data_IF_399681877934
#
_entry.id   IF_399681877934
#
_cell.length_a   1.000
_cell.length_b   1.000
_cell.length_c   1.000
_cell.angle_alpha   90.00
_cell.angle_beta   90.00
_cell.angle_gamma   90.00
#
_symmetry.space_group_name_H-M   'P 1'
#
loop_
_entity.id
_entity.type
_entity.pdbx_description
1 polymer ?
#
# COMPACT_ATOMS: atom_id res chain seq x y z
N UNK A 1 -13.62 -26.25 2.63
CA UNK A 1 -13.58 -25.77 4.18
C UNK A 1 -12.40 -24.58 4.20
N UNK A 2 -12.70 -23.69 3.83
CA UNK A 2 -11.16 -22.81 4.07
C UNK A 2 -10.71 -22.17 5.48
N UNK A 3 -9.72 -22.64 6.42
CA UNK A 3 -8.91 -22.68 7.31
C UNK A 3 -8.68 -21.08 8.15
N UNK A 4 -9.00 -20.32 6.94
CA UNK A 4 -8.10 -18.84 6.72
C UNK A 4 -8.49 -18.09 7.50
N UNK A 5 -10.26 -18.57 6.85
CA UNK A 5 -11.50 -17.37 8.05
C UNK A 5 -11.61 -17.79 9.65
N UNK A 6 -10.70 -19.49 9.70
CA UNK A 6 -11.10 -19.67 11.21
C UNK A 6 -10.01 -19.49 12.33
N UNK A 7 -8.72 -18.69 11.46
CA UNK A 7 -7.87 -18.19 12.14
C UNK A 7 -8.08 -16.49 11.88
N UNK A 8 -8.94 -15.86 10.93
CA UNK A 8 -8.60 -14.47 11.13
C UNK A 8 -9.19 -13.95 12.30
N UNK A 9 -8.35 -12.83 12.65
CA UNK A 9 -8.38 -12.09 14.14
C UNK A 9 -9.86 -11.66 14.16
N UNK A 10 -10.61 -11.64 15.22
CA UNK A 10 -11.74 -11.12 15.12
C UNK A 10 -11.68 -9.74 15.83
N UNK A 11 -10.80 -8.95 15.49
CA UNK A 11 -10.05 -7.68 15.81
C UNK A 11 -10.70 -6.54 14.71
N UNK A 12 -11.14 -5.36 15.26
CA UNK A 12 -11.87 -4.13 14.63
C UNK A 12 -9.97 -3.26 13.71
N UNK A 13 -8.91 -4.02 14.24
CA UNK A 13 -7.45 -3.78 14.01
C UNK A 13 -6.44 -4.38 13.30
N UNK A 14 -5.81 -3.88 12.67
CA UNK A 14 -4.39 -4.59 12.43
C UNK A 14 -3.30 -4.83 13.85
N UNK A 15 -3.28 -6.06 13.54
CA UNK A 15 -2.31 -6.28 14.95
C UNK A 15 -0.63 -6.57 14.07
N UNK A 16 0.19 -6.97 15.23
CA UNK A 16 1.54 -6.88 14.81
C UNK A 16 1.56 -8.58 14.18
N UNK A 17 0.93 -9.54 14.51
CA UNK A 17 0.75 -10.61 13.82
C UNK A 17 0.73 -10.65 12.42
N UNK A 18 -0.76 -10.04 12.04
CA UNK A 18 -0.77 -9.93 10.80
C UNK A 18 0.38 -9.74 9.76
N UNK A 19 1.48 -9.10 10.18
CA UNK A 19 2.85 -8.81 9.19
C UNK A 19 4.13 -9.78 9.88
N UNK A 20 3.62 -11.23 10.17
CA UNK A 20 4.68 -12.41 10.41
C UNK A 20 4.79 -11.85 9.43
N UNK A 21 4.25 -12.66 8.19
CA UNK A 21 5.39 -13.24 7.00
C UNK A 21 5.93 -12.08 6.34
N UNK A 22 6.02 -10.91 7.16
CA UNK A 22 7.02 -9.68 6.49
C UNK A 22 6.16 -8.62 6.45
N UNK A 23 7.41 -7.23 6.06
CA UNK A 23 6.28 -6.29 5.27
C UNK A 23 5.33 -5.83 4.51
N UNK A 24 4.36 -5.16 4.45
CA UNK A 24 2.84 -5.03 3.90
C UNK A 24 3.11 -3.36 3.59
N UNK A 25 3.28 -3.38 2.53
CA UNK A 25 2.58 -1.75 2.00
C UNK A 25 1.52 -2.50 1.81
N UNK A 26 0.72 -0.69 1.94
CA UNK A 26 -0.73 -0.78 1.94
C UNK A 26 -1.26 0.78 1.28
N UNK A 27 -2.59 1.15 1.09
CA UNK A 27 -2.96 2.59 0.47
C UNK A 27 -3.88 2.97 1.72
N UNK A 28 -3.98 4.50 1.99
CA UNK A 28 -5.06 4.64 2.78
C UNK A 28 -6.35 4.95 2.40
N UNK A 29 -7.18 4.52 2.62
CA UNK A 29 -8.28 5.24 1.92
C UNK A 29 -8.85 6.59 2.92
N UNK A 30 -8.85 6.26 3.74
CA UNK A 30 -9.33 7.21 4.87
C UNK A 30 -8.72 7.38 6.16
N UNK A 31 -8.68 8.77 6.71
CA UNK A 31 -8.32 8.57 8.45
C UNK A 31 -9.47 9.20 8.80
N UNK A 32 -9.39 8.40 10.32
CA UNK A 32 -11.04 9.11 11.49
C UNK A 32 -10.58 9.09 12.58
N UNK A 33 -11.37 9.61 13.47
CA UNK A 33 -11.07 10.03 14.54
C UNK A 33 -11.43 8.52 15.66
N UNK A 34 -10.69 7.93 15.93
CA UNK A 34 -10.72 6.75 16.74
C UNK A 34 -11.24 7.16 18.34
N UNK A 35 -10.90 6.04 19.38
CA UNK A 35 -11.11 6.35 20.64
C UNK A 35 -10.31 6.99 21.50
N UNK A 36 -10.69 7.80 22.66
CA UNK A 36 -9.27 8.42 23.33
C UNK A 36 -8.50 7.54 23.13
N UNK A 37 -7.95 6.10 23.72
CA UNK A 37 -6.92 5.74 24.12
C UNK A 37 -6.45 5.59 22.52
N UNK A 38 -6.77 5.17 21.81
CA UNK A 38 -6.26 5.16 20.53
C UNK A 38 -6.99 6.05 18.91
N UNK A 39 -6.21 7.51 19.58
CA UNK A 39 -7.50 8.55 18.84
C UNK A 39 -7.27 8.66 17.32
N UNK A 40 -6.68 7.83 16.40
CA UNK A 40 -6.88 7.73 14.62
C UNK A 40 -7.28 6.68 14.48
N UNK A 41 -7.88 6.36 13.36
CA UNK A 41 -7.94 5.29 12.93
C UNK A 41 -7.48 5.41 11.47
N UNK A 42 -7.02 4.57 10.71
CA UNK A 42 -6.52 4.84 9.16
C UNK A 42 -6.87 3.43 8.77
N UNK A 43 -7.89 3.91 7.66
CA UNK A 43 -8.73 3.05 6.67
C UNK A 43 -7.85 2.50 5.41
N UNK A 44 -7.64 1.10 5.37
CA UNK A 44 -6.58 0.25 4.05
C UNK A 44 -7.48 -0.10 3.38
N UNK A 45 -7.07 0.38 1.95
CA UNK A 45 -7.40 -1.00 0.97
C UNK A 45 -7.24 -2.26 1.34
N UNK A 46 -6.18 -3.02 1.83
CA UNK A 46 -5.70 -4.07 1.85
C UNK A 46 -5.93 -4.66 2.88
N UNK A 47 -6.81 -4.33 4.17
CA UNK A 47 -7.27 -4.89 5.32
C UNK A 47 -8.97 -4.31 5.15
N UNK A 48 -9.72 -4.55 4.42
CA UNK A 48 -11.05 -4.02 4.79
C UNK A 48 -11.86 -4.15 6.17
N UNK A 49 -12.51 -2.96 6.60
CA UNK A 49 -13.00 -3.66 7.78
C UNK A 49 -11.92 -3.86 8.95
N UNK A 50 -11.10 -3.30 8.96
CA UNK A 50 -9.70 -3.35 10.31
C UNK A 50 -8.98 -2.45 9.87
N UNK A 51 -8.69 -0.90 10.78
CA UNK A 51 -8.11 0.09 10.76
C UNK A 51 -6.36 -0.48 11.20
N UNK A 52 -5.56 0.63 10.67
CA UNK A 52 -4.62 0.83 11.37
C UNK A 52 -4.18 1.71 12.55
N UNK A 53 -4.29 1.25 13.73
CA UNK A 53 -4.31 2.38 14.65
C UNK A 53 -2.80 2.52 15.19
N UNK A 54 -1.77 4.10 14.64
CA UNK A 54 -0.99 4.35 14.61
C UNK A 54 -0.25 4.31 16.15
N UNK A 55 0.51 4.21 17.17
CA UNK A 55 1.28 4.45 18.13
C UNK A 55 1.26 6.02 18.07
N UNK A 56 1.40 6.94 19.20
CA UNK A 56 2.05 8.17 19.67
C UNK A 56 3.14 8.40 18.28
N UNK A 57 4.13 7.22 18.63
CA UNK A 57 5.32 7.39 17.93
C UNK A 57 5.15 7.79 16.43
N UNK A 58 4.59 6.55 15.63
CA UNK A 58 4.17 6.74 14.70
C UNK A 58 3.17 7.84 13.75
N UNK A 59 2.05 8.01 14.65
CA UNK A 59 1.66 9.25 14.36
C UNK A 59 2.27 10.33 14.49
N UNK A 60 3.82 10.97 15.20
CA UNK A 60 4.14 11.44 15.09
C UNK A 60 5.06 11.73 13.61
N UNK A 61 5.63 10.71 13.27
CA UNK A 61 6.28 10.15 11.78
C UNK A 61 5.23 10.78 10.67
N UNK A 62 4.02 10.44 10.34
CA UNK A 62 3.13 10.87 9.99
C UNK A 62 2.95 12.27 9.46
N UNK A 63 2.43 12.97 10.93
CA UNK A 63 2.43 14.27 10.98
C UNK A 63 3.59 14.95 10.56
N UNK A 64 5.02 14.54 10.82
CA UNK A 64 5.97 14.99 10.00
C UNK A 64 6.67 14.86 8.90
N UNK A 65 6.09 13.70 8.24
CA UNK A 65 6.06 13.60 6.78
C UNK A 65 5.16 14.33 5.85
N UNK A 66 3.90 14.30 6.33
CA UNK A 66 2.61 15.03 5.16
C UNK A 66 2.03 15.74 6.16
N UNK A 67 2.09 16.46 6.86
CA UNK A 67 1.38 16.94 7.86
C UNK A 67 0.35 16.60 8.88
N UNK A 68 -0.23 17.78 9.61
CA UNK A 68 -1.61 17.51 10.17
C UNK A 68 -2.52 17.68 9.77
N UNK A 69 -2.74 17.51 8.69
CA UNK A 69 -4.17 17.22 8.11
C UNK A 69 -4.57 16.61 7.05
N UNK A 70 -5.76 15.36 7.93
CA UNK A 70 -5.57 13.56 8.06
C UNK A 70 -6.26 14.00 6.48
N UNK A 71 -6.69 14.34 5.90
CA UNK A 71 -7.57 14.51 4.44
C UNK A 71 -6.40 14.68 3.70
N UNK A 72 -5.37 15.03 4.04
CA UNK A 72 -3.92 14.70 2.68
C UNK A 72 -3.35 12.88 2.66
N UNK A 73 -3.43 12.53 3.62
CA UNK A 73 -3.35 11.37 4.02
C UNK A 73 -3.87 10.15 2.78
N UNK A 74 -5.37 10.26 2.22
CA UNK A 74 -5.89 9.57 1.21
C UNK A 74 -5.47 9.47 0.22
N UNK A 75 -5.36 8.08 -0.56
CA UNK A 75 -4.22 7.62 -1.36
C UNK A 75 -2.81 7.30 -1.46
N UNK A 76 -2.35 7.86 -0.08
CA UNK A 76 -0.86 7.46 -0.20
C UNK A 76 -0.56 6.45 0.97
N UNK A 77 0.60 5.82 0.57
CA UNK A 77 0.66 4.29 0.93
C UNK A 77 1.70 4.28 1.88
N UNK A 78 2.06 3.53 3.04
CA UNK A 78 2.61 3.31 3.95
C UNK A 78 2.89 1.54 3.42
N UNK A 79 4.36 1.82 4.25
CA UNK A 79 5.32 0.21 4.15
C UNK A 79 4.74 -0.41 5.80
N UNK A 80 4.04 -0.65 6.47
CA UNK A 80 4.05 -1.81 7.79
C UNK A 80 5.08 -2.57 8.26
N UNK A 81 5.42 -2.78 9.09
CA UNK A 81 6.51 -3.98 9.47
C UNK A 81 6.39 -4.28 11.34
N UNK A 82 6.30 -5.46 11.09
CA UNK A 82 6.46 -6.20 12.98
C UNK A 82 7.72 -5.50 13.33
N UNK A 83 7.33 -4.99 14.73
CA UNK A 83 8.54 -5.26 15.38
C UNK A 83 8.35 -5.77 16.48
N UNK A 84 8.84 -6.70 16.51
CA UNK A 84 8.81 -7.92 17.97
C UNK A 84 9.32 -7.44 19.40
N UNK A 85 10.02 -6.55 19.08
CA UNK A 85 10.62 -6.24 20.67
C UNK A 85 9.88 -4.93 21.10
N UNK A 86 8.80 -4.40 20.83
CA UNK A 86 7.89 -3.80 21.31
C UNK A 86 7.74 -4.29 22.72
N UNK A 87 7.07 -3.56 23.45
CA UNK A 87 6.57 -4.08 24.69
C UNK A 87 5.58 -3.78 25.24
N UNK A 88 4.52 -4.26 25.95
CA UNK A 88 3.27 -3.84 26.85
C UNK A 88 3.29 -4.35 28.20
N UNK A 89 3.73 -3.33 29.08
CA UNK A 89 3.75 -4.27 30.43
C UNK A 89 5.77 -4.48 30.16
N UNK A 90 5.95 -5.85 31.07
CA UNK A 90 6.74 -6.61 31.03
C UNK A 90 6.89 -7.46 30.02
N UNK A 91 5.77 -7.62 28.86
CA UNK A 91 5.12 -8.46 28.06
C UNK A 91 5.81 -8.45 26.53
N UNK A 92 6.58 -8.71 25.76
CA UNK A 92 6.87 -8.60 24.51
C UNK A 92 5.96 -9.11 23.27
N UNK A 93 5.06 -7.98 23.24
CA UNK A 93 3.68 -8.65 22.82
C UNK A 93 4.22 -8.27 20.76
N UNK A 94 5.14 -7.04 20.89
CA UNK A 94 5.16 -6.80 19.62
C UNK A 94 4.40 -6.21 19.05
N UNK A 95 4.51 -5.00 17.99
CA UNK A 95 3.81 -3.64 17.45
C UNK A 95 4.27 -3.33 15.97
N UNK A 96 3.59 -2.72 15.36
CA UNK A 96 3.48 -1.95 13.99
C UNK A 96 4.25 -1.08 14.10
N UNK A 97 5.24 -0.77 12.94
CA UNK A 97 5.70 0.49 12.65
C UNK A 97 5.56 0.56 11.20
N UNK A 98 6.24 1.81 10.92
CA UNK A 98 6.63 2.79 9.49
C UNK A 98 7.56 1.90 9.35
N UNK A 99 8.20 1.80 8.38
CA UNK A 99 9.33 1.47 7.40
C UNK A 99 9.99 2.48 6.26
N UNK A 100 8.31 2.78 5.33
CA UNK A 100 8.30 3.36 4.51
C UNK A 100 7.07 4.26 4.34
N UNK A 101 7.44 5.16 3.65
CA UNK A 101 6.26 6.11 3.00
C UNK A 101 6.12 6.95 1.66
N UNK A 102 4.84 6.71 1.00
CA UNK A 102 5.04 7.68 -0.20
C UNK A 102 4.95 8.98 -0.19
N UNK A 103 5.35 9.69 -0.69
CA UNK A 103 5.67 11.47 -1.10
C UNK A 103 6.89 11.66 -0.07
N UNK A 104 7.94 10.65 -0.01
CA UNK A 104 8.87 11.76 0.74
C UNK A 104 9.62 11.60 -0.49
N UNK A 105 10.40 13.17 -0.33
CA UNK A 105 11.61 13.11 -1.31
C UNK A 105 13.12 12.20 -0.75
N UNK A 106 12.98 12.68 -0.04
CA UNK A 106 14.23 11.59 0.91
C UNK A 106 14.07 11.13 2.01
N UNK A 107 15.06 10.37 2.80
CA UNK A 107 14.37 9.51 4.19
C UNK A 107 14.25 10.47 5.14
N UNK A 108 13.12 10.50 6.23
CA UNK A 108 13.05 11.06 7.37
C UNK A 108 13.15 10.82 8.69
N UNK A 109 14.20 11.33 9.22
CA UNK A 109 14.92 10.88 10.46
C UNK A 109 13.91 11.49 11.31
N UNK A 110 13.23 11.16 12.49
CA UNK A 110 12.59 11.90 13.59
C UNK A 110 13.24 10.98 14.73
N UNK A 111 13.24 12.07 15.54
CA UNK A 111 13.89 12.24 17.24
C UNK A 111 12.56 11.29 18.02
N UNK A 112 12.43 10.34 18.11
CA UNK A 112 10.93 9.64 19.44
C UNK A 112 11.72 9.99 20.82
N UNK A 113 10.91 9.85 21.22
CA UNK A 113 10.41 9.54 23.07
C UNK A 113 11.06 8.04 23.22
N UNK A 114 11.94 7.57 23.57
CA UNK A 114 11.93 5.63 23.49
C UNK A 114 11.48 5.47 25.15
N UNK A 115 12.41 6.16 25.96
CA UNK A 115 11.44 6.04 27.15
C UNK A 115 11.92 7.51 28.14
N UNK A 116 11.31 7.63 29.52
CA UNK A 116 11.25 9.34 30.08
C UNK A 116 13.24 9.50 30.47
N UNK A 117 13.16 10.78 28.92
CA UNK A 117 14.89 11.50 28.64
C UNK A 117 15.46 10.92 28.50
N UNK A 118 15.25 9.70 27.14
CA UNK A 118 16.12 9.07 26.38
C UNK A 118 15.16 9.02 24.70
N UNK A 119 15.74 10.02 24.01
CA UNK A 119 15.68 9.95 22.47
C UNK A 119 16.18 9.26 21.42
N UNK A 120 15.07 8.13 20.79
CA UNK A 120 16.01 7.42 19.73
C UNK A 120 15.16 7.85 18.05
N UNK A 121 16.67 8.07 17.51
CA UNK A 121 16.78 8.44 16.19
C UNK A 121 15.32 7.39 15.25
N UNK A 122 14.48 7.30 14.93
CA UNK A 122 13.87 6.81 13.80
C UNK A 122 13.72 6.89 12.32
N UNK A 123 13.98 6.35 11.88
CA UNK A 123 14.18 6.58 10.22
C UNK A 123 13.32 6.06 9.60
N UNK A 124 12.66 6.67 8.28
CA UNK A 124 11.66 6.16 7.68
C UNK A 124 12.20 6.52 5.98
N UNK A 125 12.28 5.36 5.48
CA UNK A 125 12.20 5.65 3.81
C UNK A 125 10.96 5.95 2.60
N UNK A 126 12.39 6.72 1.85
CA UNK A 126 10.74 7.16 0.71
C UNK A 126 9.98 5.62 0.19
N UNK A 127 9.25 5.66 0.28
CA UNK A 127 8.65 4.33 -0.69
C UNK A 127 8.79 4.47 -2.33
N UNK A 128 9.16 4.13 -3.02
CA UNK A 128 9.30 3.90 -4.36
C UNK A 128 7.53 4.29 -4.95
N UNK A 129 7.24 5.16 -5.61
CA UNK A 129 6.19 5.11 -6.81
C UNK A 129 5.93 3.60 -7.18
N UNK A 130 5.10 2.77 -7.24
CA UNK A 130 4.61 1.98 -8.42
C UNK A 130 4.80 2.21 -9.39
N UNK A 131 6.01 1.45 -10.09
CA UNK A 131 6.39 2.35 -11.65
C UNK A 131 4.47 1.30 -12.39
N UNK A 132 3.82 2.40 -13.05
CA UNK A 132 2.79 2.61 -13.52
C UNK A 132 3.42 1.91 -15.10
N UNK A 133 2.76 0.98 -15.57
CA UNK A 133 3.03 0.23 -16.95
C UNK A 133 2.54 1.07 -17.74
N UNK A 134 3.27 1.69 -18.53
CA UNK A 134 2.88 1.99 -19.93
C UNK A 134 1.79 1.64 -20.88
N UNK A 135 0.87 1.00 -20.97
CA UNK A 135 -0.14 -0.03 -21.41
C UNK A 135 0.16 0.25 -23.06
N UNK A 136 -0.07 1.27 -23.11
CA UNK A 136 0.15 2.15 -24.41
C UNK A 136 0.72 2.21 -25.14
N UNK A 137 2.15 2.53 -24.28
CA UNK A 137 3.36 2.64 -25.05
C UNK A 137 3.56 1.15 -25.54
N UNK A 138 3.48 0.37 -24.36
CA UNK A 138 3.95 -1.33 -24.22
C UNK A 138 3.03 -1.82 -25.62
N UNK A 139 2.14 -1.66 -25.89
CA UNK A 139 0.75 -1.65 -27.21
C UNK A 139 1.64 -1.64 -28.09
N UNK A 140 1.83 -0.18 -28.30
CA UNK A 140 2.58 0.16 -29.46
C UNK A 140 4.01 -0.57 -30.05
N UNK A 141 4.96 -0.72 -29.03
CA UNK A 141 6.12 -1.93 -29.26
C UNK A 141 5.64 -3.21 -29.29
N UNK A 142 4.61 -3.68 -29.72
CA UNK A 142 4.27 -5.21 -29.54
C UNK A 142 3.43 -5.07 -30.96
N UNK A 143 3.95 -4.45 -31.98
CA UNK A 143 4.28 -3.89 -33.34
C UNK A 143 2.58 -4.72 -34.31
N UNK A 144 1.78 -4.80 -33.56
CA UNK A 144 0.42 -5.69 -33.96
C UNK A 144 0.06 -7.05 -33.81
N UNK A 145 1.17 -7.40 -33.51
CA UNK A 145 1.18 -8.96 -32.65
C UNK A 145 -0.41 -9.38 -31.51
N UNK A 146 -1.30 -10.24 -32.31
CA UNK A 146 -2.48 -10.43 -31.39
C UNK A 146 -2.51 -11.12 -30.46
N UNK A 147 -1.39 -11.68 -30.07
CA UNK A 147 -1.43 -12.43 -28.54
C UNK A 147 -0.68 -11.53 -27.41
N UNK A 148 0.10 -10.66 -27.56
CA UNK A 148 1.04 -9.68 -27.21
C UNK A 148 -0.47 -8.38 -26.56
N UNK A 149 -0.77 -8.09 -27.68
CA UNK A 149 -1.68 -7.13 -27.38
C UNK A 149 -2.85 -7.05 -26.86
N UNK A 150 -3.38 -8.78 -26.76
CA UNK A 150 -4.15 -9.17 -25.78
C UNK A 150 -3.94 -9.60 -24.14
N UNK A 151 -2.81 -10.12 -24.25
CA UNK A 151 -1.99 -10.26 -22.54
C UNK A 151 -1.98 -8.83 -22.56
N UNK A 152 -1.67 -7.80 -22.81
CA UNK A 152 -1.49 -6.20 -22.13
C UNK A 152 -3.08 -6.29 -21.83
N UNK A 153 -4.05 -6.37 -22.64
CA UNK A 153 -5.61 -5.89 -22.69
C UNK A 153 -6.13 -6.56 -21.61
N UNK A 154 -5.78 -7.55 -20.79
CA UNK A 154 -5.72 -8.45 -19.88
C UNK A 154 -5.49 -7.95 -18.64
N UNK A 155 -4.11 -7.08 -18.86
CA UNK A 155 -3.45 -6.65 -17.47
C UNK A 155 -3.81 -5.25 -17.41
N UNK A 156 -3.77 -4.42 -18.71
CA UNK A 156 -4.57 -3.24 -18.79
C UNK A 156 -5.70 -3.03 -17.85
N UNK A 157 -6.41 -4.06 -18.51
CA UNK A 157 -8.05 -3.88 -17.63
C UNK A 157 -7.72 -4.10 -16.44
N UNK A 158 -7.19 -5.42 -16.14
CA UNK A 158 -7.06 -5.91 -14.32
C UNK A 158 -5.98 -4.40 -13.35
N UNK A 159 -5.19 -3.81 -14.19
CA UNK A 159 -5.01 -2.83 -13.55
C UNK A 159 -5.77 -1.01 -13.05
N UNK A 160 -7.14 -1.40 -13.69
CA UNK A 160 -8.32 -0.64 -14.19
C UNK A 160 -7.57 0.77 -14.75
N UNK A 161 -7.26 0.16 -15.89
CA UNK A 161 -6.96 1.44 -16.88
C UNK A 161 -8.11 1.93 -17.62
N UNK A 162 -8.40 3.36 -17.79
CA UNK A 162 -9.66 4.03 -18.56
C UNK A 162 -9.93 2.89 -19.49
N UNK A 163 -11.11 2.62 -19.62
CA UNK A 163 -12.30 2.49 -21.14
C UNK A 163 -11.30 2.90 -22.63
N UNK A 164 -10.82 4.02 -22.51
CA UNK A 164 -10.40 4.11 -23.95
C UNK A 164 -9.32 3.96 -23.94
N UNK A 165 -8.33 3.28 -23.03
CA UNK A 165 -7.03 3.08 -23.23
C UNK A 165 -7.16 1.70 -23.77
N UNK A 166 -7.82 0.74 -23.25
CA UNK A 166 -8.40 -0.67 -23.43
C UNK A 166 -9.12 -0.61 -25.06
N UNK A 167 -9.75 0.28 -25.25
CA UNK A 167 -10.54 0.24 -26.73
C UNK A 167 -9.22 0.70 -27.75
N UNK A 168 -8.07 1.44 -27.23
CA UNK A 168 -7.06 2.06 -27.81
C UNK A 168 -5.92 0.94 -28.33
N UNK A 169 -5.22 -0.40 -27.62
CA UNK A 169 -4.77 -1.61 -27.23
C UNK A 169 -5.63 -2.39 -28.31
N UNK A 170 -7.32 -2.79 -27.90
CA UNK A 170 -7.72 -3.63 -28.88
C UNK A 170 -7.79 -3.00 -30.19
N UNK A 171 -7.89 -2.00 -30.54
CA UNK A 171 -8.12 -1.46 -32.23
C UNK A 171 -6.47 -1.99 -32.53
N UNK A 172 -5.08 -1.82 -31.91
CA UNK A 172 -4.10 -2.13 -32.47
C UNK A 172 -3.63 -3.80 -32.76
N UNK A 173 -4.57 -4.54 -32.79
CA UNK A 173 -4.56 -6.19 -33.41
C UNK A 173 -5.01 -5.87 -34.43
N UNK A 174 -3.79 -6.08 -35.60
CA UNK A 174 -3.75 -5.91 -36.89
C UNK A 174 -4.76 -6.91 -37.29
N UNK A 175 -5.60 -6.55 -38.57
CA UNK A 175 -6.45 -7.83 -38.85
C UNK A 175 -5.78 -8.52 -39.67
N UNK A 176 -6.39 -10.32 -39.41
CA UNK A 176 -5.27 -11.02 -39.91
C UNK A 176 -6.53 -10.47 -41.49
N UNK A 177 -4.79 -10.20 -42.10
CA UNK A 177 -5.38 -10.86 -44.16
C UNK A 177 -6.03 -11.89 -44.14
N UNK A 178 -7.14 -12.23 -44.40
CA UNK A 178 -7.25 -13.22 -45.12
C UNK A 178 -7.14 -13.31 -46.53
N UNK A 179 -6.23 -14.57 -46.68
CA UNK A 179 -5.55 -14.49 -48.23
C UNK A 179 -6.45 -14.98 -49.31
N UNK A 180 -6.30 -14.65 -50.46
CA UNK A 180 -7.24 -14.54 -51.58
C UNK A 180 -7.99 -15.93 -51.77
N UNK A 181 -8.95 -16.04 -52.04
CA UNK A 181 -9.82 -17.54 -52.18
C UNK A 181 -8.96 -17.77 -53.76
N UNK A 182 -7.97 -18.73 -53.93
CA UNK A 182 -8.07 -19.26 -55.30
C UNK A 182 -8.82 -19.72 -56.27
#
# INVERSE_FOLDING_TARGET
>A
MDLTESIAPKSDQINADDLISGPVTVTITEVRKGTPEQPVDVHLVEFPGRAYKPSKSMRRILVSAWGPEASAYTGRRITLVRNPEITFGKDKVGGIEISHLSHLPKPLTVALTATRGKRRSFTVQPLAEPVRRDFLAEAEGANGDAVTLRALWIDAKAAGEPEQHLATIAAMVAPVETPPAS
#
